data_IF_428573904341
#
_entry.id   IF_428573904341
#
_cell.length_a   1.000
_cell.length_b   1.000
_cell.length_c   1.000
_cell.angle_alpha   90.00
_cell.angle_beta   90.00
_cell.angle_gamma   90.00
#
_symmetry.space_group_name_H-M   'P 1'
#
loop_
_entity.id
_entity.type
_entity.pdbx_description
1 polymer ?
#
# COMPACT_ATOMS: atom_id res chain seq x y z
N UNK A 1 41.74 40.16 9.23
CA UNK A 1 42.05 38.76 8.77
C UNK A 1 41.49 37.46 9.38
N UNK A 2 40.13 37.33 9.86
CA UNK A 2 39.58 36.10 10.52
C UNK A 2 38.55 34.98 9.82
N UNK A 3 37.94 36.25 9.24
CA UNK A 3 36.60 36.02 8.58
C UNK A 3 36.59 34.97 7.14
N UNK A 4 38.01 34.98 6.87
CA UNK A 4 38.38 33.96 5.42
C UNK A 4 38.30 32.74 5.50
N UNK A 5 38.40 32.30 6.95
CA UNK A 5 38.49 30.65 7.47
C UNK A 5 37.53 29.94 7.56
N UNK A 6 36.17 30.98 8.03
CA UNK A 6 34.78 30.04 8.04
C UNK A 6 34.35 29.96 6.66
N UNK A 7 34.49 30.56 5.86
CA UNK A 7 34.08 30.05 4.61
C UNK A 7 33.73 28.50 3.96
N UNK A 8 35.36 28.15 4.39
CA UNK A 8 35.26 26.65 3.79
C UNK A 8 34.63 25.83 5.02
N UNK A 9 35.00 26.17 5.94
CA UNK A 9 34.40 25.15 7.21
C UNK A 9 32.52 25.11 7.19
N UNK A 10 32.33 26.43 7.16
CA UNK A 10 30.72 26.42 6.83
C UNK A 10 30.31 25.78 5.55
N UNK A 11 30.73 25.87 4.23
CA UNK A 11 31.01 25.11 2.88
C UNK A 11 30.92 23.17 3.52
N UNK A 12 31.82 22.94 3.96
CA UNK A 12 31.94 21.47 4.27
C UNK A 12 30.75 21.06 5.22
N UNK A 13 30.53 21.98 6.24
CA UNK A 13 28.99 21.52 7.08
C UNK A 13 27.94 21.27 6.13
N UNK A 14 27.10 22.14 5.03
CA UNK A 14 26.48 21.91 4.65
C UNK A 14 26.45 20.64 3.29
N UNK A 15 27.80 20.51 2.87
CA UNK A 15 28.43 19.45 2.27
C UNK A 15 28.07 17.67 2.64
N UNK A 16 28.22 17.73 4.32
CA UNK A 16 27.77 16.51 5.01
C UNK A 16 26.62 16.91 5.71
N UNK A 17 25.38 17.62 5.47
CA UNK A 17 23.73 17.21 5.47
C UNK A 17 23.49 16.51 4.57
N UNK A 18 24.09 15.14 4.72
CA UNK A 18 23.75 14.06 4.08
C UNK A 18 22.17 14.02 4.19
N UNK A 19 21.36 13.34 2.53
CA UNK A 19 19.83 13.58 2.70
C UNK A 19 19.61 12.39 3.77
N UNK A 20 18.66 12.88 4.72
CA UNK A 20 18.00 11.98 5.49
C UNK A 20 17.04 10.88 4.64
N UNK A 21 17.62 9.94 4.43
CA UNK A 21 17.05 8.58 4.19
C UNK A 21 15.95 8.37 4.75
N UNK A 22 15.30 8.82 4.90
CA UNK A 22 13.66 8.35 5.51
C UNK A 22 13.25 6.68 4.36
N UNK A 23 13.03 6.13 5.37
CA UNK A 23 12.59 4.72 4.33
C UNK A 23 11.46 5.28 4.24
N UNK A 24 10.87 4.85 2.92
CA UNK A 24 9.47 5.09 2.57
C UNK A 24 8.50 4.73 3.81
N UNK A 25 7.50 5.43 4.45
CA UNK A 25 7.02 4.76 5.26
C UNK A 25 5.53 3.93 4.10
N UNK A 26 6.08 2.93 4.14
CA UNK A 26 5.52 1.53 3.16
C UNK A 26 4.44 1.50 3.91
N UNK A 27 3.52 2.01 3.97
CA UNK A 27 2.43 1.62 4.33
C UNK A 27 2.32 0.50 3.93
N UNK A 28 1.85 -0.68 4.59
CA UNK A 28 1.83 -2.03 3.93
C UNK A 28 0.95 -1.70 3.04
N UNK A 29 0.79 -2.00 1.80
CA UNK A 29 0.02 -1.65 0.60
C UNK A 29 -0.53 -2.91 0.46
N UNK A 30 -0.79 -3.64 1.86
CA UNK A 30 -1.53 -5.24 1.79
C UNK A 30 -2.98 -4.45 2.46
N UNK A 31 -2.72 -3.04 3.33
CA UNK A 31 -4.09 -2.88 4.20
C UNK A 31 -4.40 -1.74 3.59
N UNK A 32 -4.59 -1.42 2.26
CA UNK A 32 -5.00 0.01 1.65
C UNK A 32 -6.04 -0.87 0.54
N UNK A 33 -6.82 -2.21 0.52
CA UNK A 33 -8.00 -1.96 0.38
C UNK A 33 -8.70 -1.30 0.91
N UNK A 34 -9.46 -0.54 0.03
CA UNK A 34 -11.01 0.34 0.23
C UNK A 34 -11.72 -0.78 1.19
N UNK A 35 -11.76 -1.11 2.47
CA UNK A 35 -12.61 -1.99 3.48
C UNK A 35 -14.42 -1.83 2.74
N UNK A 36 -14.02 -2.87 2.07
CA UNK A 36 -15.11 -3.12 1.00
C UNK A 36 -16.88 -3.37 2.07
N UNK A 37 -17.13 -3.01 2.34
CA UNK A 37 -18.33 -3.15 3.24
C UNK A 37 -19.33 -3.95 3.09
N UNK A 38 -19.38 -4.41 3.49
CA UNK A 38 -20.75 -5.47 3.06
C UNK A 38 -22.05 -5.59 3.04
N UNK A 39 -22.69 -5.71 2.08
CA UNK A 39 -23.95 -5.04 1.63
C UNK A 39 -25.06 -5.55 3.68
N UNK A 40 -26.09 -4.61 3.15
CA UNK A 40 -26.82 -5.39 4.53
C UNK A 40 -27.49 -6.01 4.61
N UNK A 41 -27.15 -7.22 6.06
CA UNK A 41 -27.68 -8.77 6.07
C UNK A 41 -26.53 -9.39 5.91
N UNK A 42 -25.48 -8.74 5.07
CA UNK A 42 -24.25 -9.76 4.85
C UNK A 42 -22.99 -9.46 5.84
N UNK A 43 -22.90 -10.51 6.55
CA UNK A 43 -21.39 -10.72 7.59
C UNK A 43 -20.29 -11.14 6.53
N UNK A 44 -19.49 -9.97 7.20
CA UNK A 44 -18.02 -9.76 5.85
C UNK A 44 -17.69 -11.26 6.51
N UNK A 45 -16.60 -11.44 5.78
CA UNK A 45 -15.93 -12.79 6.14
C UNK A 45 -14.70 -12.70 5.39
N UNK A 46 -13.88 -12.42 6.10
CA UNK A 46 -12.33 -12.37 6.02
C UNK A 46 -11.68 -13.60 4.58
N UNK A 47 -10.76 -12.89 3.69
CA UNK A 47 -10.36 -14.06 3.08
C UNK A 47 -9.76 -15.03 3.86
N UNK A 48 -10.23 -16.32 3.69
CA UNK A 48 -9.21 -17.26 3.68
C UNK A 48 -8.35 -17.84 3.04
N UNK A 49 -7.36 -17.03 2.31
CA UNK A 49 -6.22 -17.41 1.52
C UNK A 49 -5.86 -15.82 0.90
N UNK A 50 -4.53 -15.79 0.50
CA UNK A 50 -4.27 -14.81 -0.29
C UNK A 50 -4.60 -14.21 -1.34
N UNK A 51 -4.10 -12.95 -1.54
CA UNK A 51 -4.63 -11.92 -3.00
C UNK A 51 -3.70 -12.59 -4.38
N UNK A 52 -4.60 -13.49 -5.52
CA UNK A 52 -4.00 -13.70 -6.14
C UNK A 52 -3.16 -12.83 -6.91
N UNK A 53 -3.32 -11.38 -6.62
CA UNK A 53 -2.19 -10.53 -7.49
C UNK A 53 -2.79 -8.78 -7.53
N UNK A 54 -2.33 -7.93 -8.39
CA UNK A 54 -2.53 -6.51 -7.70
C UNK A 54 -4.12 -6.47 -8.55
N UNK A 55 -4.91 -5.47 -8.00
CA UNK A 55 -5.98 -5.80 -8.64
C UNK A 55 -6.83 -6.44 -8.18
N UNK A 56 -6.69 -7.36 -7.70
CA UNK A 56 -8.06 -8.34 -6.60
C UNK A 56 -8.35 -7.33 -5.47
N UNK A 57 -9.82 -7.22 -5.61
CA UNK A 57 -10.06 -6.93 -4.15
C UNK A 57 -11.13 -8.27 -3.63
N UNK A 58 -11.36 -7.90 -2.83
CA UNK A 58 -12.23 -9.06 -1.81
C UNK A 58 -13.49 -8.20 -2.05
N UNK A 59 -14.69 -9.02 -2.55
CA UNK A 59 -15.71 -8.52 -2.85
C UNK A 59 -17.11 -10.01 -2.45
N UNK A 60 -18.19 -9.20 -2.35
CA UNK A 60 -19.41 -9.98 -1.90
C UNK A 60 -20.48 -10.65 -3.50
N UNK A 61 -20.16 -11.76 -3.39
CA UNK A 61 -21.15 -12.27 -4.77
C UNK A 61 -22.69 -12.99 -4.06
N UNK A 62 -23.39 -12.51 -4.85
CA UNK A 62 -25.00 -13.04 -3.90
C UNK A 62 -25.15 -14.36 -4.10
N UNK A 63 -24.57 -14.63 -5.20
CA UNK A 63 -24.53 -16.59 -5.41
C UNK A 63 -23.78 -17.36 -4.67
N UNK A 64 -22.15 -17.12 -4.94
CA UNK A 64 -20.92 -17.53 -4.29
C UNK A 64 -20.56 -16.80 -2.77
N UNK A 65 -20.93 -16.18 -2.91
CA UNK A 65 -19.94 -15.47 -1.02
C UNK A 65 -19.36 -14.97 -1.61
N UNK A 66 -17.94 -14.73 -0.53
CA UNK A 66 -17.27 -13.61 -0.27
C UNK A 66 -16.08 -14.41 -1.37
N UNK A 67 -15.33 -13.24 -2.10
CA UNK A 67 -14.72 -14.11 -2.85
C UNK A 67 -13.26 -13.27 -3.74
N UNK A 68 -12.18 -12.89 -4.35
CA UNK A 68 -11.24 -12.48 -5.10
C UNK A 68 -11.93 -12.18 -6.40
N UNK A 69 -12.60 -10.80 -6.58
CA UNK A 69 -12.70 -10.07 -7.72
C UNK A 69 -12.16 -9.39 -8.71
N UNK A 70 -12.11 -9.72 -9.84
CA UNK A 70 -10.73 -8.57 -10.74
C UNK A 70 -11.67 -7.64 -11.82
N UNK A 71 -11.52 -6.74 -12.28
CA UNK A 71 -12.44 -6.11 -13.13
C UNK A 71 -12.48 -6.54 -14.66
N UNK A 72 -11.08 -7.05 -14.55
CA UNK A 72 -10.90 -7.88 -16.39
C UNK A 72 -10.86 -9.09 -16.42
N UNK A 73 -10.86 -9.84 -14.89
CA UNK A 73 -10.65 -11.54 -15.27
C UNK A 73 -11.85 -12.07 -14.49
N UNK A 74 -12.20 -10.95 -13.60
CA UNK A 74 -13.67 -11.58 -13.40
C UNK A 74 -13.49 -11.92 -12.11
N UNK A 75 -14.11 -13.24 -11.56
CA UNK A 75 -13.75 -13.64 -10.06
C UNK A 75 -12.53 -14.74 -9.96
N UNK A 76 -11.81 -14.94 -9.03
CA UNK A 76 -11.11 -15.85 -8.53
C UNK A 76 -11.53 -17.21 -8.24
N UNK A 77 -10.96 -18.30 -8.83
CA UNK A 77 -11.34 -19.77 -8.75
C UNK A 77 -12.25 -19.94 -9.38
N UNK A 78 -12.67 -19.79 -10.64
CA UNK A 78 -13.48 -19.84 -11.61
C UNK A 78 -15.32 -19.73 -11.34
N UNK A 79 -15.67 -19.04 -10.19
CA UNK A 79 -16.99 -19.12 -9.83
C UNK A 79 -17.51 -17.81 -10.97
N UNK A 80 -18.57 -17.95 -11.73
CA UNK A 80 -19.03 -17.46 -13.20
C UNK A 80 -20.80 -17.91 -13.24
#
# INVERSE_FOLDING_TARGET
MKSLLLIPALAAAFGLSGCVVTPPTVRPAYVAQPAYVAPPGVVYVQPTYASPGPGWVWEYHSYYGWGWHHPHYGWHRGWR
#
